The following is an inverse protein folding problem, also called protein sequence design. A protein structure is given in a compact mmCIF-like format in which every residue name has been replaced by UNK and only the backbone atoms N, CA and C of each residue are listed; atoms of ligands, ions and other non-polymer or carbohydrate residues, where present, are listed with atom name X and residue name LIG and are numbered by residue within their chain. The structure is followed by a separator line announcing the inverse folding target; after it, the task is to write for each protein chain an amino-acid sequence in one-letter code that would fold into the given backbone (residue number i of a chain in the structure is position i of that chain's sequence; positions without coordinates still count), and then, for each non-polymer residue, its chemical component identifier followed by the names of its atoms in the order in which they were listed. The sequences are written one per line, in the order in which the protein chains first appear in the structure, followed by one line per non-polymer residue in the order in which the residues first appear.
data_IF_213234188160
#
_entry.id   IF_213234188160
#
_cell.length_a   1.000
_cell.length_b   1.000
_cell.length_c   1.000
_cell.angle_alpha   90.00
_cell.angle_beta   90.00
_cell.angle_gamma   90.00
#
_symmetry.space_group_name_H-M   'P 1'
#
loop_
_entity.id
_entity.type
_entity.pdbx_description
1 polymer ?
#
# COMPACT_ATOMS: atom_id res chain seq x y z
N UNK A 1 -32.07 45.66 -0.32
CA UNK A 1 -31.36 44.76 -1.19
C UNK A 1 -30.09 44.03 -0.98
N UNK A 2 -30.95 42.70 -0.20
CA UNK A 2 -29.85 42.19 0.92
C UNK A 2 -29.76 40.79 0.89
N UNK A 3 -30.21 39.99 -0.31
CA UNK A 3 -30.54 38.65 -0.90
C UNK A 3 -29.83 38.23 -2.07
N UNK A 4 -28.61 39.06 -2.45
CA UNK A 4 -27.86 38.13 -3.96
C UNK A 4 -27.10 37.40 -3.22
N UNK A 5 -26.17 37.67 -2.26
CA UNK A 5 -24.62 37.28 -1.57
C UNK A 5 -24.66 35.90 -0.56
N UNK A 6 -25.77 35.13 -0.69
CA UNK A 6 -25.81 33.90 0.08
C UNK A 6 -25.86 32.79 -1.17
N UNK A 7 -26.44 32.83 -1.68
CA UNK A 7 -26.47 31.35 -3.24
C UNK A 7 -25.19 30.77 -3.39
N UNK A 8 -24.04 32.15 -4.17
CA UNK A 8 -22.50 31.66 -4.45
C UNK A 8 -21.94 30.87 -3.25
N UNK A 9 -22.22 30.85 -1.60
CA UNK A 9 -21.55 30.22 -0.77
C UNK A 9 -22.17 28.54 -0.54
N UNK A 10 -23.69 28.26 -0.70
CA UNK A 10 -23.98 27.29 -0.64
C UNK A 10 -23.43 26.16 -1.54
N UNK A 11 -23.15 26.62 -3.21
CA UNK A 11 -22.61 25.84 -4.06
C UNK A 11 -21.31 25.68 -3.95
N UNK A 12 -20.35 26.15 -3.85
CA UNK A 12 -19.23 26.05 -3.23
C UNK A 12 -18.86 25.07 -1.71
N UNK A 13 -19.50 25.07 -0.93
CA UNK A 13 -19.74 24.34 0.33
C UNK A 13 -19.99 22.95 -0.10
N UNK A 14 -21.64 22.39 -1.18
CA UNK A 14 -21.43 21.35 -1.59
C UNK A 14 -20.44 20.47 -2.35
N UNK A 15 -19.74 21.41 -3.54
CA UNK A 15 -18.65 20.86 -3.90
C UNK A 15 -17.47 20.60 -3.07
N UNK A 16 -16.96 21.30 -2.29
CA UNK A 16 -15.67 21.00 -1.15
C UNK A 16 -16.70 19.49 -0.56
N UNK A 17 -17.79 19.38 0.13
CA UNK A 17 -17.99 18.19 0.52
C UNK A 17 -18.03 16.73 -0.82
N UNK A 18 -18.37 16.93 -1.58
CA UNK A 18 -18.86 15.98 -2.69
C UNK A 18 -16.70 15.33 -3.12
N UNK A 19 -16.00 16.64 -3.34
CA UNK A 19 -14.61 16.56 -3.03
C UNK A 19 -13.99 16.03 -1.84
N UNK A 20 -14.45 16.27 -0.37
CA UNK A 20 -13.49 15.46 0.49
C UNK A 20 -14.26 14.02 0.64
N UNK A 21 -15.30 13.60 0.35
CA UNK A 21 -16.12 12.49 0.52
C UNK A 21 -15.07 11.55 -0.83
N UNK A 22 -15.32 12.01 -1.96
CA UNK A 22 -14.52 11.35 -3.23
C UNK A 22 -12.83 11.16 -2.80
N UNK A 23 -12.11 12.20 -1.82
CA UNK A 23 -10.97 12.04 -1.45
C UNK A 23 -11.23 11.07 -0.27
N UNK A 24 -11.69 10.12 0.24
CA UNK A 24 -11.76 9.70 1.87
C UNK A 24 -12.40 8.64 0.63
N UNK A 25 -12.77 8.20 -0.22
CA UNK A 25 -13.52 7.02 -0.61
C UNK A 25 -12.05 6.21 -1.37
N UNK A 26 -11.40 7.13 -1.83
CA UNK A 26 -9.98 7.16 -3.07
C UNK A 26 -8.92 6.90 -1.97
N UNK A 27 -8.67 7.42 -1.18
CA UNK A 27 -7.59 7.44 -0.20
C UNK A 27 -8.10 6.54 0.79
N UNK A 28 -9.43 6.66 0.98
CA UNK A 28 -9.50 5.46 2.36
C UNK A 28 -9.52 3.99 1.69
N UNK A 29 -10.36 3.83 1.02
CA UNK A 29 -11.02 2.00 0.05
C UNK A 29 -9.59 1.52 -0.38
N UNK A 30 -8.58 2.24 -1.65
CA UNK A 30 -7.59 2.23 -2.18
C UNK A 30 -6.20 2.00 -1.06
N UNK A 31 -5.94 2.39 -0.50
CA UNK A 31 -4.32 2.19 0.46
C UNK A 31 -4.81 1.04 1.83
N UNK A 32 -6.10 0.77 1.76
CA UNK A 32 -6.61 0.11 2.92
C UNK A 32 -6.47 -1.31 2.25
N UNK A 33 -6.74 -1.13 0.86
CA UNK A 33 -6.89 -2.31 0.30
C UNK A 33 -5.42 -2.70 -0.35
N UNK A 34 -4.61 -1.83 -0.95
CA UNK A 34 -3.19 -2.44 -0.95
C UNK A 34 -2.45 -2.60 -0.01
N UNK A 35 -2.52 -1.85 1.41
CA UNK A 35 -2.02 -2.94 2.90
C UNK A 35 -2.53 -4.36 3.07
N UNK A 36 -3.68 -4.26 2.67
CA UNK A 36 -4.61 -5.51 3.03
C UNK A 36 -3.74 -6.76 2.02
N UNK A 37 -3.57 -5.95 1.15
CA UNK A 37 -3.41 -7.56 -0.48
C UNK A 37 -1.43 -7.97 -0.10
N UNK A 38 -0.65 -6.57 0.23
CA UNK A 38 0.65 -6.22 0.17
C UNK A 38 1.24 -7.30 1.14
N UNK A 39 0.37 -6.82 2.70
CA UNK A 39 0.72 -7.44 3.93
C UNK A 39 0.34 -8.31 3.86
N UNK A 40 -0.92 -8.89 3.64
CA UNK A 40 -1.64 -10.31 3.71
C UNK A 40 -0.81 -11.04 2.61
N UNK A 41 -0.36 -10.59 1.61
CA UNK A 41 0.49 -12.12 0.68
C UNK A 41 2.04 -11.93 1.51
N UNK A 42 2.65 -11.19 1.88
CA UNK A 42 3.84 -11.08 2.64
C UNK A 42 3.47 -11.79 3.49
N UNK A 43 2.43 -11.79 4.59
CA UNK A 43 1.79 -13.17 5.47
C UNK A 43 1.97 -14.22 5.38
N UNK A 44 1.24 -14.67 3.86
CA UNK A 44 1.44 -15.70 3.38
C UNK A 44 3.03 -16.37 2.94
N UNK A 45 3.44 -15.31 2.40
CA UNK A 45 4.91 -16.38 2.25
C UNK A 45 5.71 -16.29 3.37
N UNK A 46 5.30 -15.46 4.43
CA UNK A 46 6.09 -15.86 5.36
C UNK A 46 5.76 -16.72 6.21
N UNK A 47 4.20 -17.09 6.62
CA UNK A 47 3.70 -18.52 6.80
C UNK A 47 4.17 -19.12 5.83
N UNK A 48 4.55 -19.26 4.92
CA UNK A 48 4.65 -20.78 3.80
C UNK A 48 6.20 -20.91 3.79
N UNK A 49 6.84 -19.77 4.13
CA UNK A 49 8.54 -20.15 4.70
C UNK A 49 8.83 -20.74 5.93
N UNK A 50 7.63 -20.41 7.01
CA UNK A 50 7.83 -21.34 8.48
C UNK A 50 7.15 -22.78 8.16
N UNK A 51 6.51 -22.81 7.59
CA UNK A 51 5.96 -24.88 7.16
C UNK A 51 6.66 -25.25 5.96
N UNK A 52 7.38 -24.76 5.41
CA UNK A 52 8.30 -25.19 4.35
C UNK A 52 9.69 -25.10 4.54
N UNK A 53 9.91 -24.72 5.34
CA UNK A 53 11.81 -24.52 6.22
C UNK A 53 12.03 -22.75 5.24
N UNK A 54 13.09 -22.37 5.56
CA UNK A 54 13.25 -20.58 5.19
C UNK A 54 14.21 -20.88 4.11
N UNK A 55 14.15 -20.17 2.97
CA UNK A 55 14.96 -20.34 1.95
C UNK A 55 15.65 -20.38 2.03
N UNK A 56 16.48 -21.11 0.90
CA UNK A 56 17.98 -21.56 1.38
C UNK A 56 19.27 -20.96 1.22
N UNK A 57 20.14 -20.81 1.75
CA UNK A 57 21.57 -20.37 1.56
C UNK A 57 22.27 -20.55 0.11
N UNK A 58 22.24 -19.92 -0.51
CA UNK A 58 22.87 -19.91 -1.98
C UNK A 58 24.10 -20.64 -1.91
N UNK A 59 24.36 -21.56 -2.32
CA UNK A 59 25.77 -22.24 -2.65
C UNK A 59 26.83 -21.37 -2.66
N UNK A 60 27.47 -20.70 -2.09
CA UNK A 60 28.89 -20.41 -2.08
C UNK A 60 29.96 -21.44 -1.97
N UNK A 61 29.53 -21.71 -3.46
CA UNK A 61 30.79 -22.52 -4.39
C UNK A 61 32.22 -21.84 -3.49
N UNK A 62 32.97 -22.50 -2.82
CA UNK A 62 34.02 -22.36 -2.18
C UNK A 62 35.12 -21.93 -3.58
N UNK A 63 35.67 -21.14 -4.04
CA UNK A 63 36.74 -20.99 -4.91
C UNK A 63 37.63 -21.82 -5.16
N UNK A 64 38.15 -23.08 -5.57
CA UNK A 64 38.84 -24.14 -5.39
C UNK A 64 40.45 -23.65 -5.46
N UNK A 65 40.57 -23.69 -3.82
CA UNK A 65 42.15 -23.24 -3.63
C UNK A 65 42.62 -23.62 -4.46
N UNK A 66 43.61 -22.46 -5.66
CA UNK A 66 44.02 -23.00 -6.34
C UNK A 66 45.46 -23.02 -5.79
N UNK A 67 46.09 -24.31 -5.35
CA UNK A 67 47.33 -25.24 -5.62
C UNK A 67 48.08 -24.47 -4.32
N UNK A 68 47.76 -25.02 -3.13
CA UNK A 68 48.58 -25.37 -1.58
C UNK A 68 49.91 -26.16 -2.03
N UNK A 69 50.48 -25.70 -3.12
CA UNK A 69 52.35 -26.58 -3.55
C UNK A 69 52.83 -25.64 -4.46
#
# INVERSE_FOLDING_TARGET
MAQITDTGGEFRKKRRRELLTFAVLAFGIWPVVAVGVVGGYGFLVWMYQIVNGPPGPHEIKPAPSASVE
#
